data_IF_086072522261
#
_entry.id   IF_086072522261
#
_cell.length_a   1.000
_cell.length_b   1.000
_cell.length_c   1.000
_cell.angle_alpha   90.00
_cell.angle_beta   90.00
_cell.angle_gamma   90.00
#
_symmetry.space_group_name_H-M   'P 1'
#
loop_
_entity.id
_entity.type
_entity.pdbx_description
1 polymer ?
#
# COMPACT_ATOMS: atom_id res chain seq x y z
N UNK A 1 -10.84 -61.64 -38.65
CA UNK A 1 -10.92 -60.13 -38.42
C UNK A 1 -10.81 -59.69 -37.47
N UNK A 2 -9.76 -58.98 -36.78
CA UNK A 2 -9.41 -58.31 -35.49
C UNK A 2 -9.39 -57.27 -35.41
N UNK A 3 -10.23 -56.82 -34.57
CA UNK A 3 -10.78 -55.38 -34.32
C UNK A 3 -9.80 -54.77 -33.50
N UNK A 4 -8.71 -53.84 -33.62
CA UNK A 4 -7.94 -53.20 -32.78
C UNK A 4 -8.81 -51.80 -32.21
N UNK A 5 -9.12 -51.93 -30.89
CA UNK A 5 -8.91 -50.75 -30.60
C UNK A 5 -7.90 -49.76 -29.90
N UNK A 6 -8.37 -48.47 -30.77
CA UNK A 6 -7.35 -47.67 -30.39
C UNK A 6 -8.00 -46.93 -28.80
N UNK A 7 -7.34 -47.37 -27.84
CA UNK A 7 -7.56 -45.89 -26.54
C UNK A 7 -6.56 -44.78 -26.69
N UNK A 8 -6.85 -43.69 -27.14
CA UNK A 8 -6.86 -42.84 -27.01
C UNK A 8 -6.32 -42.17 -25.42
N UNK A 9 -5.78 -42.33 -24.60
CA UNK A 9 -5.24 -41.77 -23.07
C UNK A 9 -5.07 -40.18 -23.44
N UNK A 10 -6.24 -39.28 -23.45
CA UNK A 10 -5.59 -38.03 -23.18
C UNK A 10 -5.06 -37.59 -21.85
N UNK A 11 -3.84 -37.24 -21.92
CA UNK A 11 -3.10 -36.41 -20.92
C UNK A 11 -3.22 -35.55 -20.34
N UNK A 12 -4.35 -34.85 -19.93
CA UNK A 12 -4.58 -33.85 -19.25
C UNK A 12 -3.40 -33.34 -18.51
N UNK A 13 -2.28 -32.31 -18.79
CA UNK A 13 -1.52 -31.66 -17.95
C UNK A 13 -2.32 -30.67 -17.33
N UNK A 14 -2.93 -31.07 -15.99
CA UNK A 14 -2.79 -30.18 -14.98
C UNK A 14 -2.18 -29.45 -14.47
N UNK A 15 -1.35 -28.33 -15.09
CA UNK A 15 -0.15 -27.46 -14.41
C UNK A 15 -1.25 -27.01 -13.25
N UNK A 16 -0.96 -27.89 -12.16
CA UNK A 16 -1.27 -27.33 -10.60
C UNK A 16 0.08 -26.08 -10.69
N UNK A 17 -0.74 -24.72 -10.98
CA UNK A 17 -0.03 -23.73 -10.06
C UNK A 17 0.77 -24.15 -8.92
N UNK A 18 1.80 -24.42 -8.51
CA UNK A 18 2.81 -25.09 -7.30
C UNK A 18 2.69 -23.76 -6.92
N UNK A 19 1.27 -23.13 -5.96
CA UNK A 19 1.90 -22.26 -4.93
C UNK A 19 3.33 -22.43 -4.05
N UNK A 20 4.24 -21.39 -4.67
CA UNK A 20 5.50 -21.40 -3.45
C UNK A 20 4.85 -21.66 -1.97
N UNK A 21 5.49 -22.58 -1.57
CA UNK A 21 5.14 -22.96 -0.19
C UNK A 21 6.05 -21.67 0.59
N UNK A 22 5.80 -21.05 1.31
CA UNK A 22 6.37 -20.10 2.15
C UNK A 22 7.43 -20.61 2.66
N UNK A 23 8.96 -19.89 2.41
CA UNK A 23 9.97 -19.95 2.62
C UNK A 23 9.93 -20.14 4.40
N UNK A 24 10.27 -21.30 5.01
CA UNK A 24 10.19 -21.81 5.98
C UNK A 24 10.83 -20.88 7.08
N UNK A 25 10.20 -19.77 7.94
CA UNK A 25 10.70 -18.68 8.58
C UNK A 25 11.06 -17.12 7.70
N UNK A 26 10.56 -16.91 6.67
CA UNK A 26 10.45 -15.47 6.12
C UNK A 26 9.23 -15.38 5.57
N UNK A 27 8.86 -13.97 5.83
CA UNK A 27 7.85 -13.12 5.67
C UNK A 27 8.40 -12.01 4.72
N UNK A 28 7.59 -11.66 3.32
CA UNK A 28 7.69 -10.79 2.91
C UNK A 28 6.98 -9.74 2.54
N UNK A 29 6.56 -8.37 2.89
CA UNK A 29 5.69 -7.18 2.89
C UNK A 29 6.22 -6.71 1.48
N UNK A 30 5.20 -6.07 0.28
CA UNK A 30 5.08 -6.00 -0.44
C UNK A 30 4.31 -4.46 -0.26
N UNK A 31 4.54 -2.82 0.15
CA UNK A 31 3.68 -1.99 -0.58
C UNK A 31 4.15 -0.97 -1.33
N UNK A 32 2.87 -0.52 -2.13
CA UNK A 32 3.33 0.02 -2.83
C UNK A 32 1.86 1.08 -3.29
N UNK A 33 1.97 2.53 -3.64
CA UNK A 33 0.84 3.41 -3.98
C UNK A 33 0.82 2.79 -5.92
N UNK A 34 0.06 2.37 -6.21
CA UNK A 34 -0.50 2.06 -7.90
C UNK A 34 -1.11 3.08 -8.46
N UNK A 35 -0.81 3.97 -7.77
CA UNK A 35 -1.64 5.44 -8.54
C UNK A 35 -3.29 5.23 -9.82
N UNK A 36 -4.39 5.26 -8.83
CA UNK A 36 -5.67 5.14 -9.67
C UNK A 36 -5.45 3.73 -10.43
N UNK A 37 -5.33 2.87 -9.31
CA UNK A 37 -5.30 1.41 -9.93
C UNK A 37 -4.57 1.47 -10.83
N UNK A 38 -3.81 1.74 -11.16
CA UNK A 38 -2.18 1.43 -12.09
C UNK A 38 -2.57 2.61 -13.18
N UNK A 39 -3.73 3.32 -13.71
CA UNK A 39 -4.61 4.06 -14.89
C UNK A 39 -5.41 3.55 -15.32
N UNK A 40 -6.06 3.72 -16.52
CA UNK A 40 -6.79 3.04 -17.49
C UNK A 40 -6.33 2.43 -18.44
N UNK A 41 -4.90 2.05 -18.27
CA UNK A 41 -4.08 2.24 -19.68
C UNK A 41 -3.30 0.36 -19.04
N UNK A 42 -3.29 -0.30 -18.56
CA UNK A 42 -3.47 -1.69 -18.49
C UNK A 42 -3.93 -2.49 -19.76
N UNK A 43 -3.17 -2.26 -21.06
CA UNK A 43 -3.81 -2.77 -21.68
C UNK A 43 -3.53 -4.30 -22.05
N UNK A 44 -2.50 -4.41 -21.39
CA UNK A 44 -2.37 -6.40 -20.70
C UNK A 44 -3.06 -6.61 -20.19
N UNK A 45 -4.25 -6.80 -19.64
CA UNK A 45 -4.82 -7.20 -18.57
C UNK A 45 -3.94 -7.41 -17.25
N UNK A 46 -3.18 -6.59 -16.67
CA UNK A 46 -2.17 -5.98 -15.55
C UNK A 46 -1.23 -7.37 -15.76
N UNK A 47 -1.13 -8.04 -17.32
CA UNK A 47 0.10 -9.27 -17.16
C UNK A 47 1.34 -8.74 -16.73
N UNK A 48 1.70 -7.66 -16.97
CA UNK A 48 3.18 -7.15 -16.58
C UNK A 48 3.00 -6.81 -14.88
N UNK A 49 2.14 -5.90 -14.24
CA UNK A 49 1.78 -5.95 -13.04
C UNK A 49 2.22 -7.49 -12.41
N UNK A 50 1.07 -8.07 -12.90
CA UNK A 50 1.17 -9.57 -11.57
C UNK A 50 2.55 -10.22 -12.06
N UNK A 51 3.40 -10.24 -13.00
CA UNK A 51 4.60 -11.00 -13.25
C UNK A 51 5.01 -10.12 -12.33
N UNK A 52 5.48 -8.93 -12.38
CA UNK A 52 6.51 -8.23 -11.75
C UNK A 52 6.32 -8.62 -10.21
N UNK A 53 5.20 -8.94 -9.75
CA UNK A 53 4.48 -8.41 -8.13
C UNK A 53 4.84 -10.39 -7.86
N UNK A 54 4.74 -11.25 -8.97
CA UNK A 54 5.24 -12.90 -8.42
C UNK A 54 6.58 -12.92 -8.45
N UNK A 55 7.45 -11.93 -9.44
CA UNK A 55 9.04 -12.25 -9.41
C UNK A 55 9.58 -11.80 -8.12
N UNK A 56 8.92 -10.50 -7.50
CA UNK A 56 9.08 -10.13 -6.16
C UNK A 56 8.70 -11.41 -4.92
N UNK A 57 7.91 -11.82 -4.91
CA UNK A 57 7.37 -13.72 -3.95
C UNK A 57 6.82 -12.46 -3.29
N UNK A 58 6.11 -11.67 -2.57
CA UNK A 58 5.38 -11.06 -1.68
C UNK A 58 4.63 -12.26 -1.14
N UNK A 59 4.37 -12.24 0.65
CA UNK A 59 3.73 -13.23 1.30
C UNK A 59 2.42 -12.13 1.68
N UNK A 60 2.58 -11.06 1.40
CA UNK A 60 1.50 -9.21 1.75
C UNK A 60 1.44 -8.71 0.87
N UNK A 61 0.50 -8.38 0.26
CA UNK A 61 1.29 -6.88 -0.55
C UNK A 61 -0.17 -6.02 0.66
N UNK A 62 0.26 -4.18 0.29
CA UNK A 62 -0.41 -3.35 0.36
C UNK A 62 -0.56 -2.29 -0.55
N UNK A 63 -2.01 -2.12 -1.50
CA UNK A 63 -1.94 -1.30 -2.18
C UNK A 63 -3.02 -0.04 -1.78
N UNK A 64 -2.00 1.21 -2.25
CA UNK A 64 -3.10 2.61 -2.11
C UNK A 64 -3.13 2.96 -3.45
N UNK A 65 -4.45 3.80 -3.63
CA UNK A 65 -5.40 4.00 -4.34
C UNK A 65 -5.35 3.28 -5.58
N UNK A 66 -5.99 1.74 -4.83
CA UNK A 66 -6.32 0.54 -5.40
C UNK A 66 -7.80 0.66 -6.61
N UNK A 67 -8.49 1.60 -7.04
CA UNK A 67 -9.70 1.46 -7.72
C UNK A 67 -9.20 2.23 -8.76
N UNK A 68 -9.39 2.59 -10.06
CA UNK A 68 -9.41 3.29 -10.73
C UNK A 68 -10.52 4.43 -10.67
N UNK A 69 -10.46 5.84 -10.70
CA UNK A 69 -11.08 7.10 -10.95
C UNK A 69 -11.45 7.45 -12.11
N UNK A 70 -11.29 6.21 -13.23
CA UNK A 70 -11.36 7.03 -14.68
C UNK A 70 -12.39 5.54 -15.10
N UNK A 71 -13.07 5.24 -13.66
CA UNK A 71 -14.34 3.89 -14.24
C UNK A 71 -15.22 4.70 -14.84
N UNK A 72 -15.45 5.92 -15.04
CA UNK A 72 -16.53 7.08 -16.13
C UNK A 72 -15.38 7.37 -17.07
N UNK A 73 -14.08 7.29 -17.68
CA UNK A 73 -13.49 8.10 -18.27
C UNK A 73 -13.54 7.08 -19.63
N UNK A 74 -12.19 7.75 -19.85
CA UNK A 74 -11.83 7.64 -21.39
C UNK A 74 -11.75 6.56 -22.27
N UNK A 75 -11.23 5.82 -21.00
CA UNK A 75 -10.99 4.01 -21.50
C UNK A 75 -11.82 3.62 -21.62
N UNK A 76 -13.04 3.32 -22.80
CA UNK A 76 -14.13 2.20 -22.57
C UNK A 76 -13.03 1.12 -23.51
N UNK A 77 -12.28 1.22 -23.99
CA UNK A 77 -11.28 -0.39 -24.62
C UNK A 77 -11.02 -1.57 -23.31
N UNK A 78 -10.81 -0.84 -22.55
CA UNK A 78 -10.49 -2.33 -21.30
C UNK A 78 -11.91 -2.67 -20.84
N UNK A 79 -11.78 -3.98 -20.82
CA UNK A 79 -13.04 -5.06 -19.84
C UNK A 79 -13.61 -4.17 -18.53
N UNK A 80 -14.85 -3.83 -18.32
CA UNK A 80 -15.25 -3.35 -16.92
C UNK A 80 -14.52 -4.47 -15.95
N UNK A 81 -14.87 -5.44 -15.89
CA UNK A 81 -13.85 -6.35 -15.15
C UNK A 81 -12.50 -5.64 -14.37
N UNK A 82 -11.90 -5.55 -15.29
CA UNK A 82 -10.31 -4.62 -15.35
C UNK A 82 -10.16 -3.37 -14.62
N UNK A 83 -11.00 -2.88 -15.04
CA UNK A 83 -11.42 -1.27 -14.81
C UNK A 83 -12.13 -1.24 -13.46
N UNK A 84 -12.66 -2.33 -12.91
CA UNK A 84 -13.47 -1.52 -11.57
C UNK A 84 -12.97 -2.47 -10.29
N UNK A 85 -11.27 -2.35 -10.34
CA UNK A 85 -11.42 -2.08 -9.11
C UNK A 85 -11.44 -1.49 -7.91
N UNK A 86 -11.82 -1.32 -6.88
CA UNK A 86 -11.76 -2.68 -5.91
C UNK A 86 -11.99 -4.39 -5.98
N UNK A 87 -13.32 -4.40 -7.12
CA UNK A 87 -14.43 -5.14 -7.00
C UNK A 87 -13.47 -6.40 -7.50
N UNK A 88 -12.46 -6.59 -8.66
CA UNK A 88 -11.41 -8.02 -9.14
C UNK A 88 -10.23 -8.03 -8.15
N UNK A 89 -10.35 -7.42 -7.15
CA UNK A 89 -8.52 -7.50 -6.59
C UNK A 89 -8.51 -8.90 -6.31
N UNK A 90 -9.64 -10.18 -5.77
CA UNK A 90 -9.83 -11.02 -5.48
C UNK A 90 -9.17 -11.91 -6.81
N UNK A 91 -9.82 -11.34 -7.73
CA UNK A 91 -8.79 -12.29 -9.29
C UNK A 91 -7.50 -11.69 -9.65
N UNK A 92 -7.42 -10.13 -9.42
CA UNK A 92 -6.50 -9.86 -9.64
C UNK A 92 -5.10 -10.59 -9.00
N UNK A 93 -5.42 -10.82 -7.24
CA UNK A 93 -4.61 -11.18 -6.35
C UNK A 93 -3.99 -13.05 -6.94
N UNK A 94 -4.89 -13.40 -6.72
CA UNK A 94 -4.76 -14.82 -7.54
C UNK A 94 -3.90 -15.05 -8.76
N UNK A 95 -3.55 -14.36 -9.38
CA UNK A 95 -3.12 -14.40 -10.74
C UNK A 95 -1.60 -14.11 -10.04
N UNK A 96 -0.85 -13.89 -8.94
CA UNK A 96 0.08 -13.76 -8.50
C UNK A 96 0.15 -14.65 -6.74
N UNK A 97 -0.79 -15.22 -6.91
CA UNK A 97 -0.47 -16.22 -5.79
C UNK A 97 -1.30 -16.33 -4.35
N UNK A 98 -1.82 -14.83 -4.01
CA UNK A 98 -2.57 -14.72 -3.17
C UNK A 98 -3.84 -14.73 -3.53
N UNK A 99 -4.39 -15.63 -1.75
CA UNK A 99 -5.80 -16.15 -1.66
C UNK A 99 -6.48 -15.39 -1.47
N UNK A 100 -6.04 -14.27 -0.70
CA UNK A 100 -6.69 -13.85 0.64
C UNK A 100 -6.97 -11.92 0.19
N UNK A 101 -7.88 -11.59 0.14
CA UNK A 101 -8.07 -9.58 -0.28
C UNK A 101 -9.00 -8.91 1.07
N UNK A 102 -8.55 -7.82 1.65
CA UNK A 102 -9.21 -7.38 2.32
C UNK A 102 -9.30 -5.93 2.08
N UNK A 103 -10.00 -5.27 1.68
CA UNK A 103 -10.52 -4.10 1.28
C UNK A 103 -10.65 -2.97 2.60
N UNK A 104 -9.81 -2.05 2.73
CA UNK A 104 -9.72 -1.07 4.25
C UNK A 104 -10.98 -0.45 4.11
N UNK A 105 -11.39 0.40 4.79
CA UNK A 105 -12.50 1.39 4.61
C UNK A 105 -12.50 2.44 3.64
N UNK A 106 -13.15 2.84 2.46
CA UNK A 106 -12.89 3.89 1.52
C UNK A 106 -14.00 4.78 1.55
N UNK A 107 -14.11 5.75 1.69
CA UNK A 107 -15.16 7.09 1.05
C UNK A 107 -15.03 7.15 -0.62
N UNK A 108 -13.86 7.18 -0.81
CA UNK A 108 -13.86 7.25 -2.22
C UNK A 108 -13.15 6.49 -3.65
N UNK A 109 -12.86 6.72 -4.23
CA UNK A 109 -11.70 6.04 -5.41
C UNK A 109 -10.70 5.92 -4.97
N UNK A 110 -10.04 5.95 -3.66
CA UNK A 110 -8.59 5.74 -3.30
C UNK A 110 -8.77 4.73 -2.03
N UNK A 111 -9.44 3.44 -2.42
CA UNK A 111 -9.10 2.33 -1.22
C UNK A 111 -7.74 1.91 -1.26
N UNK A 112 -7.44 1.04 0.14
CA UNK A 112 -6.57 0.47 0.20
C UNK A 112 -6.65 -1.02 0.12
N UNK A 113 -6.00 -1.66 -0.16
CA UNK A 113 -6.00 -3.14 -0.20
C UNK A 113 -4.79 -3.49 0.10
N UNK A 114 -5.17 -4.94 1.04
CA UNK A 114 -4.58 -5.71 1.77
C UNK A 114 -4.53 -7.43 0.73
N UNK A 115 -3.64 -7.87 0.16
CA UNK A 115 -3.52 -9.34 -0.62
C UNK A 115 -2.53 -10.07 -0.21
N UNK A 116 -2.99 -11.36 0.51
CA UNK A 116 -1.90 -12.39 1.06
C UNK A 116 -2.09 -13.76 0.92
N UNK A 117 -1.19 -14.44 0.97
CA UNK A 117 -1.07 -15.68 1.10
C UNK A 117 -2.24 -16.47 2.41
N UNK A 118 -2.06 -15.53 3.39
CA UNK A 118 -2.93 -16.15 4.89
C UNK A 118 -4.06 -15.70 5.08
N UNK A 119 -4.78 -16.21 5.26
CA UNK A 119 -6.24 -15.38 5.86
C UNK A 119 -6.25 -13.93 6.66
N UNK A 120 -6.91 -13.59 5.98
CA UNK A 120 -7.12 -12.24 6.54
C UNK A 120 -8.68 -11.21 7.42
N UNK A 121 -7.94 -11.54 8.99
CA UNK A 121 -9.24 -10.64 9.81
C UNK A 121 -9.65 -9.44 9.55
N UNK A 122 -10.82 -9.07 9.31
CA UNK A 122 -11.01 -7.18 9.20
C UNK A 122 -11.53 -7.43 10.87
N UNK A 123 -10.50 -6.16 11.10
CA UNK A 123 -10.71 -5.80 13.05
C UNK A 123 -11.37 -4.23 12.46
N UNK A 124 -11.32 -3.70 11.88
CA UNK A 124 -11.80 -2.61 11.87
C UNK A 124 -12.10 -2.01 10.00
N UNK A 125 -12.67 -1.09 9.96
CA UNK A 125 -12.98 -0.14 8.32
C UNK A 125 -13.59 1.18 9.16
N UNK A 126 -12.40 1.86 8.57
CA UNK A 126 -12.42 3.24 9.08
C UNK A 126 -13.00 4.16 7.64
N UNK A 127 -14.47 4.27 6.90
CA UNK A 127 -14.95 4.49 6.57
C UNK A 127 -14.71 6.22 5.58
N UNK A 128 -15.03 6.95 6.67
CA UNK A 128 -14.75 8.32 6.69
C UNK A 128 -16.38 9.15 6.87
N UNK A 129 -17.38 8.58 7.02
CA UNK A 129 -18.67 8.95 6.78
C UNK A 129 -19.53 9.01 7.88
N UNK A 130 -19.18 9.37 8.94
CA UNK A 130 -19.70 9.42 9.94
C UNK A 130 -18.92 9.87 11.26
N UNK A 131 -18.36 9.76 12.60
CA UNK A 131 -17.79 10.14 13.76
C UNK A 131 -15.88 9.95 12.99
N UNK A 132 -15.83 9.40 11.88
CA UNK A 132 -14.53 9.31 11.47
C UNK A 132 -14.48 9.90 10.08
N UNK A 133 -15.59 11.03 9.79
CA UNK A 133 -15.24 11.59 8.77
C UNK A 133 -13.93 12.56 8.56
N UNK A 134 -13.15 13.01 9.92
CA UNK A 134 -12.26 13.31 9.06
C UNK A 134 -11.45 12.46 8.51
N UNK A 135 -11.34 11.26 8.04
CA UNK A 135 -10.15 10.59 7.57
C UNK A 135 -10.70 10.58 5.84
N UNK A 136 -9.98 10.88 4.84
CA UNK A 136 -10.67 11.18 3.69
C UNK A 136 -10.66 10.46 2.93
N UNK A 137 -10.01 9.23 2.88
CA UNK A 137 -9.55 8.12 1.61
C UNK A 137 -9.78 6.72 2.30
N UNK A 138 -10.46 7.11 3.52
CA UNK A 138 -10.29 5.85 4.33
C UNK A 138 -9.14 5.28 5.15
N UNK A 139 -9.07 4.37 5.53
CA UNK A 139 -8.24 3.55 6.44
C UNK A 139 -8.44 1.88 7.03
N UNK A 140 -8.02 0.93 7.39
CA UNK A 140 -8.44 0.00 7.98
C UNK A 140 -7.47 -0.63 8.71
N UNK A 141 -7.96 -1.69 9.58
CA UNK A 141 -6.71 -2.36 10.15
C UNK A 141 -7.33 -3.69 10.29
N UNK A 142 -6.45 -4.85 9.73
CA UNK A 142 -6.82 -6.17 9.39
C UNK A 142 -6.07 -6.49 10.34
N UNK A 143 -5.71 -8.22 10.61
CA UNK A 143 -5.54 -9.04 11.02
C UNK A 143 -4.57 -10.19 10.44
N UNK A 144 -3.43 -10.54 10.10
CA UNK A 144 -3.07 -11.88 10.10
C UNK A 144 -2.40 -12.65 10.88
N UNK A 145 -2.97 -14.13 11.09
CA UNK A 145 -2.75 -14.99 11.85
C UNK A 145 -1.42 -15.97 10.84
N UNK A 146 -0.40 -15.68 11.73
CA UNK A 146 0.64 -16.61 11.35
C UNK A 146 1.14 -17.64 11.80
N UNK A 147 1.07 -19.13 11.87
CA UNK A 147 1.76 -19.89 12.82
C UNK A 147 2.11 -19.40 14.41
N UNK A 148 3.00 -18.81 14.61
CA UNK A 148 3.74 -18.01 15.81
C UNK A 148 3.52 -17.22 16.23
N UNK A 149 2.57 -16.27 15.46
CA UNK A 149 2.44 -14.71 15.57
C UNK A 149 1.36 -13.88 14.87
N UNK A 150 0.70 -13.28 15.46
CA UNK A 150 -0.10 -12.18 14.80
C UNK A 150 0.32 -11.23 14.26
N UNK A 151 0.07 -10.78 13.04
CA UNK A 151 0.33 -9.34 12.62
C UNK A 151 -0.98 -8.32 12.50
N UNK A 152 -0.93 -7.28 13.36
CA UNK A 152 -1.94 -6.09 12.76
C UNK A 152 -1.46 -5.24 11.90
N UNK A 153 -2.14 -5.00 10.32
CA UNK A 153 -2.39 -4.17 9.34
C UNK A 153 -2.74 -3.45 9.84
N UNK A 154 -1.83 -2.03 9.74
CA UNK A 154 -3.20 -1.01 9.38
C UNK A 154 -2.55 -0.10 8.24
N UNK A 155 -3.64 0.52 7.49
CA UNK A 155 -3.34 0.87 6.36
C UNK A 155 -4.27 2.18 6.07
N UNK A 156 -3.50 3.12 5.40
CA UNK A 156 -4.41 4.87 5.12
C UNK A 156 -3.95 5.03 3.95
N UNK A 157 -4.28 6.48 3.84
CA UNK A 157 -3.92 7.44 2.61
C UNK A 157 -4.23 8.47 2.95
N UNK A 158 -3.35 9.60 3.27
CA UNK A 158 -4.12 10.69 3.68
C UNK A 158 -4.39 11.72 2.58
N UNK A 159 -4.80 13.06 3.13
CA UNK A 159 -5.26 14.37 2.13
C UNK A 159 -4.20 14.67 1.52
N UNK A 160 -3.93 14.27 0.06
CA UNK A 160 -2.93 14.86 -1.11
C UNK A 160 -2.80 16.36 -0.92
N UNK A 161 -3.77 17.33 -0.95
CA UNK A 161 -3.89 18.88 -1.25
C UNK A 161 -2.71 19.77 0.10
N UNK A 162 -2.88 20.49 -0.32
CA UNK A 162 -2.07 21.93 0.51
C UNK A 162 -3.32 22.43 0.98
N UNK A 163 -4.32 22.92 0.69
CA UNK A 163 -5.73 22.88 1.55
C UNK A 163 -6.33 21.81 2.29
N UNK A 164 -7.16 22.91 3.30
CA UNK A 164 -7.56 21.48 4.36
C UNK A 164 -8.67 20.66 3.50
N UNK A 165 -9.29 19.38 3.88
CA UNK A 165 -10.43 18.78 3.03
C UNK A 165 -11.68 19.27 4.03
N UNK A 166 -12.25 19.63 2.59
CA UNK A 166 -13.77 20.39 2.94
C UNK A 166 -14.30 21.65 2.78
N UNK A 167 -12.67 22.22 2.67
CA UNK A 167 -12.59 23.96 1.93
C UNK A 167 -13.42 24.32 0.93
N UNK A 168 -14.31 25.52 0.87
CA UNK A 168 -14.83 25.75 -0.26
C UNK A 168 -14.17 26.28 -1.38
N UNK A 169 -14.43 26.13 -2.45
CA UNK A 169 -13.18 26.24 -3.60
C UNK A 169 -12.95 27.86 -3.94
N UNK A 170 -13.69 28.88 -3.20
CA UNK A 170 -13.37 29.91 -3.11
C UNK A 170 -11.82 30.19 -1.95
N UNK A 171 -11.84 29.28 -1.30
CA UNK A 171 -11.43 30.02 0.28
C UNK A 171 -9.67 28.79 -0.29
N UNK A 172 -9.83 27.92 -1.18
CA UNK A 172 -9.04 26.79 -1.25
C UNK A 172 -7.61 27.72 -1.49
N UNK A 173 -7.22 28.77 -2.33
CA UNK A 173 -6.29 29.51 -2.68
C UNK A 173 -5.23 29.67 -1.42
N UNK A 174 -6.32 30.55 -0.23
CA UNK A 174 -6.01 31.11 1.29
C UNK A 174 -5.73 30.08 1.82
N UNK A 175 -5.95 28.67 2.20
CA UNK A 175 -6.20 28.14 2.93
C UNK A 175 -4.59 27.06 2.34
N UNK A 176 -4.06 26.84 0.77
CA UNK A 176 -3.17 26.36 0.59
C UNK A 176 -1.77 27.10 0.82
N UNK A 177 -2.13 29.30 0.85
CA UNK A 177 -1.22 29.34 0.86
C UNK A 177 -1.01 29.25 2.30
N UNK A 178 -1.21 29.08 3.35
CA UNK A 178 -0.70 28.68 4.80
C UNK A 178 -0.83 27.31 5.42
N UNK A 179 -1.15 26.37 3.99
CA UNK A 179 -0.69 25.08 3.77
C UNK A 179 -1.41 24.42 5.02
N UNK A 180 -2.73 24.41 5.45
CA UNK A 180 -3.64 24.07 6.35
C UNK A 180 -3.90 22.36 6.13
N UNK A 181 -3.35 22.27 5.04
CA UNK A 181 -3.72 20.29 4.23
C UNK A 181 -2.42 19.82 5.19
N UNK A 182 -1.33 20.23 5.84
CA UNK A 182 -0.66 19.28 6.67
C UNK A 182 -0.88 19.40 7.88
N UNK A 183 -1.47 20.43 8.52
CA UNK A 183 -2.26 20.11 9.43
C UNK A 183 -3.35 19.01 9.83
N UNK A 184 -4.30 19.13 8.71
CA UNK A 184 -5.47 17.86 8.42
C UNK A 184 -4.66 16.67 8.29
N UNK A 185 -3.70 15.96 7.61
CA UNK A 185 -3.13 14.96 7.55
C UNK A 185 -2.53 14.86 8.84
N UNK A 186 -2.42 15.35 9.87
CA UNK A 186 -1.79 15.35 10.81
C UNK A 186 -3.21 14.96 11.78
N UNK A 187 -4.41 15.71 12.11
CA UNK A 187 -5.47 14.94 12.56
C UNK A 187 -6.07 13.75 12.21
N UNK A 188 -5.92 13.37 10.69
CA UNK A 188 -6.67 12.05 10.20
C UNK A 188 -5.43 10.88 10.95
N UNK A 189 -4.39 11.54 10.97
CA UNK A 189 -3.33 10.29 11.35
C UNK A 189 -3.53 10.05 12.57
N UNK A 190 -3.55 11.01 13.54
CA UNK A 190 -3.72 10.97 14.72
C UNK A 190 -5.35 10.06 15.24
N UNK A 191 -6.08 10.50 14.41
CA UNK A 191 -7.39 9.72 14.31
C UNK A 191 -7.28 8.49 13.94
N UNK A 192 -6.34 7.57 13.12
CA UNK A 192 -6.39 6.56 12.69
C UNK A 192 -5.39 5.63 14.23
N UNK A 193 -4.40 6.51 14.59
CA UNK A 193 -3.55 6.00 15.28
C UNK A 193 -4.36 5.89 16.66
N UNK A 194 -5.30 6.83 17.09
CA UNK A 194 -6.07 6.68 18.06
C UNK A 194 -6.98 5.67 18.31
N UNK A 195 -7.55 4.80 17.00
CA UNK A 195 -8.78 4.18 16.58
C UNK A 195 -8.07 2.46 15.96
N UNK A 196 -7.05 2.54 16.21
CA UNK A 196 -5.89 1.22 15.87
C UNK A 196 -5.07 0.91 16.50
N UNK A 197 -3.26 1.18 16.69
CA UNK A 197 -2.47 0.83 17.73
C UNK A 197 -2.50 1.36 18.57
N UNK A 198 -2.77 2.80 19.55
CA UNK A 198 -3.42 3.33 20.49
C UNK A 198 -4.55 3.04 21.44
N UNK A 199 -5.18 2.00 20.49
CA UNK A 199 -6.65 1.87 21.74
C UNK A 199 -6.69 0.58 21.97
N UNK A 200 -4.92 -0.19 21.30
CA UNK A 200 -4.58 -1.54 22.47
C UNK A 200 -3.52 -1.08 23.04
N UNK A 201 -3.86 -0.98 24.52
CA UNK A 201 -2.80 -1.10 25.41
C UNK A 201 -1.25 -1.93 25.50
N UNK A 202 -1.60 -3.19 24.93
CA UNK A 202 -0.26 -3.95 24.89
C UNK A 202 0.29 -3.81 23.13
N UNK A 203 0.07 -2.55 22.26
CA UNK A 203 0.51 -2.77 20.85
C UNK A 203 1.86 -2.60 21.47
N UNK A 204 2.78 -1.87 21.61
CA UNK A 204 4.27 -2.03 21.82
C UNK A 204 5.04 -3.02 22.45
N UNK A 205 4.44 -4.15 22.54
CA UNK A 205 4.75 -5.41 23.14
C UNK A 205 4.00 -6.57 21.59
N UNK A 206 3.34 -6.21 20.91
CA UNK A 206 2.65 -6.83 19.66
C UNK A 206 3.30 -6.39 18.41
N UNK A 207 3.39 -7.58 17.34
CA UNK A 207 3.54 -7.39 16.22
C UNK A 207 2.65 -6.47 14.95
N UNK A 208 2.54 -5.26 14.87
CA UNK A 208 1.91 -4.10 14.32
C UNK A 208 2.75 -3.20 12.97
N UNK A 209 2.22 -3.20 12.26
CA UNK A 209 2.69 -2.44 11.36
C UNK A 209 1.50 -1.14 11.02
N UNK A 210 2.35 -0.13 10.24
CA UNK A 210 1.26 0.90 9.59
C UNK A 210 2.06 1.54 8.59
N UNK A 211 0.96 1.29 7.25
CA UNK A 211 1.52 1.84 5.66
C UNK A 211 0.43 2.57 5.45
N UNK A 212 1.52 3.34 4.57
CA UNK A 212 0.19 4.14 3.37
C UNK A 212 0.92 5.24 2.52
N UNK A 213 0.41 5.92 1.86
CA UNK A 213 0.62 7.03 1.17
C UNK A 213 0.17 8.58 2.56
N UNK A 214 1.28 9.03 3.21
CA UNK A 214 1.02 9.90 4.13
C UNK A 214 1.11 11.10 3.28
N UNK A 215 1.20 11.55 2.47
CA UNK A 215 1.32 12.95 1.41
C UNK A 215 1.99 14.16 2.56
N UNK A 216 2.86 13.72 3.27
CA UNK A 216 3.71 14.18 4.28
C UNK A 216 4.91 14.10 4.40
N UNK A 217 5.74 15.47 4.86
CA UNK A 217 7.54 14.47 4.88
C UNK A 217 8.11 14.21 6.29
N UNK A 218 8.68 13.79 6.32
CA UNK A 218 9.48 12.96 8.02
C UNK A 218 10.21 13.79 8.29
N UNK A 219 10.30 14.49 9.64
CA UNK A 219 11.65 15.04 10.05
C UNK A 219 12.65 14.18 10.33
N UNK A 220 12.78 12.81 9.88
CA UNK A 220 14.09 11.59 9.91
C UNK A 220 14.75 12.30 8.35
N UNK A 221 14.25 12.46 7.60
CA UNK A 221 14.24 13.09 6.30
C UNK A 221 14.85 14.28 6.20
N UNK A 222 14.57 15.26 7.27
CA UNK A 222 15.07 16.65 6.76
C UNK A 222 16.44 16.98 6.78
N UNK A 223 17.40 16.35 6.96
CA UNK A 223 18.55 16.74 6.27
C UNK A 223 18.79 16.96 4.57
N UNK A 224 18.10 16.70 4.22
CA UNK A 224 17.62 16.36 2.85
C UNK A 224 16.48 17.57 2.41
N UNK A 225 15.29 17.85 2.78
CA UNK A 225 14.54 18.39 2.04
C UNK A 225 15.01 20.15 3.25
N UNK A 226 16.01 20.03 4.19
CA UNK A 226 16.21 21.21 5.24
C UNK A 226 15.14 22.70 5.07
N UNK A 227 13.97 21.64 5.74
CA UNK A 227 12.71 22.47 6.19
C UNK A 227 13.24 22.91 7.82
N UNK A 228 12.54 24.45 7.77
CA UNK A 228 12.62 25.17 9.58
C UNK A 228 12.13 24.02 10.63
N UNK A 229 12.61 23.69 11.54
CA UNK A 229 12.23 22.73 12.64
C UNK A 229 10.55 23.13 12.45
N UNK A 230 9.89 24.14 12.45
CA UNK A 230 8.91 24.35 12.77
C UNK A 230 7.69 24.08 11.80
N UNK A 231 8.42 23.19 10.58
CA UNK A 231 7.83 23.39 9.36
C UNK A 231 6.39 22.37 9.34
N UNK A 232 5.44 22.71 8.66
CA UNK A 232 4.29 22.17 9.43
C UNK A 232 4.31 20.98 8.43
N UNK A 233 4.74 20.82 7.12
CA UNK A 233 4.99 19.58 6.44
C UNK A 233 5.61 18.31 7.12
N UNK A 234 6.19 18.70 8.62
CA UNK A 234 6.67 17.23 9.28
C UNK A 234 5.81 17.53 10.63
N UNK A 235 4.47 17.72 10.47
CA UNK A 235 3.83 17.49 11.60
C UNK A 235 2.67 16.12 11.39
N UNK A 236 2.83 15.19 10.59
CA UNK A 236 2.31 14.25 10.22
C UNK A 236 3.45 13.48 11.41
N UNK A 237 4.15 13.22 10.48
CA UNK A 237 5.48 11.86 11.34
C UNK A 237 6.11 12.42 12.59
N UNK A 238 5.89 13.45 13.23
CA UNK A 238 6.50 13.74 14.06
C UNK A 238 5.00 13.38 15.10
N UNK A 239 4.20 14.18 15.00
CA UNK A 239 3.41 12.77 15.72
C UNK A 239 3.01 11.82 15.96
N UNK A 240 3.38 11.11 14.90
CA UNK A 240 3.40 9.32 14.84
C UNK A 240 4.90 9.05 15.75
N UNK A 241 5.84 9.45 15.25
CA UNK A 241 7.04 9.36 15.93
C UNK A 241 6.91 9.49 17.82
N UNK A 242 6.17 10.41 18.00
CA UNK A 242 6.32 10.83 19.56
C UNK A 242 5.14 10.51 20.12
N UNK A 243 3.83 9.80 19.34
CA UNK A 243 2.92 9.62 19.93
C UNK A 243 2.51 7.89 19.91
N UNK A 244 3.64 7.70 19.46
CA UNK A 244 2.99 5.95 18.75
C UNK A 244 4.31 5.17 19.23
N UNK A 245 4.51 3.90 19.19
CA UNK A 245 5.90 2.77 19.24
C UNK A 245 6.19 2.53 17.71
N UNK A 246 5.88 3.46 17.08
CA UNK A 246 6.08 2.84 15.54
C UNK A 246 7.76 3.26 15.24
N UNK A 247 8.73 3.05 14.37
CA UNK A 247 9.78 2.68 14.19
C UNK A 247 9.54 3.26 12.88
N UNK A 248 9.83 4.41 11.48
CA UNK A 248 9.80 4.59 10.09
C UNK A 248 11.33 3.64 9.98
N UNK A 249 10.93 1.85 9.29
CA UNK A 249 12.06 1.21 8.78
C UNK A 249 12.53 1.11 7.90
N UNK A 250 12.18 2.01 7.03
CA UNK A 250 13.16 2.87 5.66
C UNK A 250 14.23 3.50 6.62
N UNK A 251 13.92 4.67 6.83
CA UNK A 251 15.29 5.32 7.81
C UNK A 251 16.03 4.75 9.10
N UNK A 252 15.14 4.32 10.11
CA UNK A 252 16.11 3.60 10.60
C UNK A 252 16.88 2.02 10.25
N UNK A 253 16.52 1.65 9.28
CA UNK A 253 17.54 0.72 8.11
C UNK A 253 18.21 1.20 7.72
N UNK A 254 18.41 2.60 6.88
CA UNK A 254 19.70 3.34 6.10
C UNK A 254 19.16 4.95 6.49
N UNK A 255 19.95 5.23 7.98
CA UNK A 255 20.34 6.36 8.52
C UNK A 255 20.77 7.33 7.22
N UNK A 256 21.93 6.91 6.67
CA UNK A 256 22.73 7.77 6.31
C UNK A 256 22.50 8.01 4.83
N UNK A 257 21.25 7.40 4.35
CA UNK A 257 20.43 7.22 3.01
C UNK A 257 19.13 8.32 2.78
N UNK A 258 18.84 8.46 1.93
CA UNK A 258 17.61 9.13 1.22
C UNK A 258 17.36 8.33 0.23
N UNK A 259 15.90 7.55 0.31
CA UNK A 259 15.47 7.22 -0.82
C UNK A 259 14.00 7.97 -1.14
N UNK A 260 13.94 8.51 -2.24
CA UNK A 260 12.63 9.13 -2.77
C UNK A 260 11.63 7.85 -3.23
N UNK A 261 10.34 7.87 -2.57
CA UNK A 261 9.24 7.02 -3.09
C UNK A 261 8.18 7.70 -4.09
N UNK A 262 8.70 8.93 -5.18
CA UNK A 262 8.38 9.44 -6.02
C UNK A 262 9.18 10.20 -7.10
N UNK A 263 8.65 10.11 -7.94
CA UNK A 263 9.52 10.98 -9.46
C UNK A 263 10.20 12.17 -8.73
N UNK A 264 9.97 12.54 -7.79
CA UNK A 264 10.81 13.91 -7.47
C UNK A 264 11.73 13.22 -5.99
N UNK A 265 12.30 14.21 -4.91
CA UNK A 265 12.95 14.05 -4.30
C UNK A 265 12.07 14.30 -2.93
N UNK A 266 10.96 13.10 -3.43
CA UNK A 266 10.01 13.21 -1.94
C UNK A 266 9.74 11.63 -1.77
N UNK A 267 9.93 11.47 -0.09
CA UNK A 267 9.48 10.30 0.78
C UNK A 267 7.72 10.62 1.01
N UNK A 268 7.18 9.80 0.68
CA UNK A 268 5.67 10.34 1.22
C UNK A 268 5.40 8.85 1.43
N UNK A 269 5.41 7.69 0.91
CA UNK A 269 5.05 6.43 1.65
C UNK A 269 6.48 6.08 2.54
N UNK A 270 5.24 5.59 3.47
CA UNK A 270 5.99 5.14 4.55
C UNK A 270 5.24 3.14 4.85
N UNK A 271 6.33 2.74 5.86
CA UNK A 271 5.85 1.52 6.47
C UNK A 271 6.42 1.73 7.83
N UNK A 272 5.77 2.15 8.90
CA UNK A 272 5.94 1.87 10.39
C UNK A 272 5.97 0.50 10.86
N UNK A 273 6.73 0.06 11.85
CA UNK A 273 7.18 -1.58 12.94
C UNK A 273 6.79 -0.62 14.21
N UNK A 274 6.12 -1.40 14.98
CA UNK A 274 6.17 -1.60 16.25
C UNK A 274 7.55 -2.17 16.63
N UNK A 275 8.33 -2.20 17.94
CA UNK A 275 9.55 -2.58 18.20
C UNK A 275 9.94 -4.49 18.11
N UNK A 276 8.84 -5.00 18.53
CA UNK A 276 8.88 -6.37 18.17
C UNK A 276 8.77 -6.76 16.91
N UNK A 277 8.42 -6.51 16.11
CA UNK A 277 8.22 -6.30 15.01
C UNK A 277 9.43 -6.13 13.97
N UNK A 278 9.64 -4.62 14.46
CA UNK A 278 11.32 -4.29 13.57
C UNK A 278 12.49 -5.14 13.98
N UNK A 279 12.04 -5.84 15.11
CA UNK A 279 13.79 -6.65 15.63
C UNK A 279 13.33 -7.98 14.53
N UNK A 280 12.48 -8.29 13.67
CA UNK A 280 12.79 -9.24 12.93
C UNK A 280 12.94 -9.30 11.16
N UNK A 281 13.02 -7.70 11.14
CA UNK A 281 13.41 -6.99 9.57
C UNK A 281 15.60 -7.88 9.50
N UNK A 282 14.85 -8.33 8.46
CA UNK A 282 16.12 -8.63 7.70
C UNK A 282 16.89 -7.05 6.72
N UNK A 283 15.75 -6.88 5.74
CA UNK A 283 15.78 -6.25 5.06
C UNK A 283 15.01 -5.11 4.35
N UNK A 284 15.17 -3.58 4.22
CA UNK A 284 14.10 -2.68 4.35
C UNK A 284 14.72 -1.76 2.81
N UNK A 285 13.86 -1.86 1.67
CA UNK A 285 14.24 -0.62 0.93
C UNK A 285 13.08 -0.65 0.05
N UNK A 286 13.33 1.23 -0.48
CA UNK A 286 12.46 1.38 -2.01
C UNK A 286 12.92 0.37 -3.21
N UNK A 287 11.88 -0.06 -3.85
CA UNK A 287 12.89 -1.00 -5.14
C UNK A 287 12.58 0.21 -6.08
N UNK A 288 14.14 0.21 -6.78
CA UNK A 288 14.33 0.69 -7.61
C UNK A 288 14.27 0.60 -9.54
N UNK A 289 14.04 -0.39 -9.75
CA UNK A 289 13.51 -0.98 -10.65
C UNK A 289 13.00 -0.20 -12.15
N UNK A 290 13.64 -1.10 -13.49
CA UNK A 290 12.82 -0.10 -14.54
C UNK A 290 11.53 -0.13 -14.66
N UNK A 291 10.91 -1.48 -13.90
CA UNK A 291 9.45 -0.98 -14.05
C UNK A 291 8.57 -0.27 -12.90
N UNK A 292 9.41 -0.22 -12.13
CA UNK A 292 8.64 0.48 -10.59
C UNK A 292 9.13 2.02 -11.31
N UNK A 293 10.02 2.49 -11.92
CA UNK A 293 10.41 3.98 -12.08
C UNK A 293 8.99 4.76 -12.26
N UNK A 294 9.26 6.06 -11.13
CA UNK A 294 8.09 6.46 -11.29
C UNK A 294 7.62 7.28 -12.69
N UNK A 295 6.48 7.61 -12.68
CA UNK A 295 6.53 8.66 -14.02
C UNK A 295 5.16 9.04 -13.76
N UNK A 296 4.98 10.88 -13.78
CA UNK A 296 4.11 11.51 -13.32
C UNK A 296 2.72 11.99 -13.88
N UNK A 297 2.75 11.71 -15.20
CA UNK A 297 1.52 11.95 -16.05
C UNK A 297 1.37 10.03 -17.39
N UNK A 298 0.97 9.58 -16.65
CA UNK A 298 0.77 8.32 -17.82
C UNK A 298 0.15 8.12 -18.88
N UNK A 299 -0.60 9.51 -19.17
CA UNK A 299 -0.90 9.89 -20.26
C UNK A 299 -0.37 10.37 -21.39
N UNK A 300 1.39 10.22 -20.93
CA UNK A 300 2.48 10.56 -21.91
C UNK A 300 2.79 9.62 -22.24
N UNK A 301 2.79 7.70 -21.54
CA UNK A 301 3.52 6.83 -22.12
C UNK A 301 2.41 6.22 -22.97
N UNK A 302 3.28 5.65 -23.98
CA UNK A 302 2.52 5.17 -25.60
C UNK A 302 2.30 3.87 -25.30
N UNK A 303 2.66 3.44 -24.01
CA UNK A 303 2.57 1.72 -23.61
C UNK A 303 2.70 1.46 -22.61
N UNK A 304 2.34 1.87 -21.53
CA UNK A 304 1.84 1.61 -19.86
C UNK A 304 2.99 0.91 -19.06
N UNK A 305 4.14 1.54 -20.07
CA UNK A 305 5.04 0.20 -18.83
C UNK A 305 5.20 0.49 -17.37
N UNK A 306 5.04 2.14 -16.81
CA UNK A 306 5.32 2.40 -15.41
C UNK A 306 4.15 2.41 -15.29
N UNK A 307 3.48 1.77 -13.90
CA UNK A 307 2.12 1.80 -13.73
C UNK A 307 1.85 3.02 -12.40
N UNK A 308 2.98 3.80 -11.99
CA UNK A 308 2.85 4.40 -10.94
C UNK A 308 3.61 5.73 -11.32
N UNK A 309 3.63 6.39 -10.11
CA UNK A 309 4.18 8.10 -9.80
C UNK A 309 4.90 7.60 -8.67
N UNK A 310 4.56 6.80 -7.61
CA UNK A 310 5.84 6.01 -6.96
C UNK A 310 6.28 4.74 -7.15
N UNK A 311 7.38 4.87 -6.05
CA UNK A 311 8.04 3.89 -5.70
C UNK A 311 7.33 2.57 -4.98
N UNK A 312 7.38 0.99 -5.02
CA UNK A 312 7.18 0.27 -3.78
C UNK A 312 7.97 0.31 -2.50
N UNK A 313 7.82 -0.37 -1.94
CA UNK A 313 8.71 -0.33 -0.83
C UNK A 313 8.93 -2.29 -0.08
N UNK A 314 9.66 -2.51 -0.34
CA UNK A 314 9.64 -4.30 0.10
C UNK A 314 10.35 -4.28 1.70
N UNK A 315 9.59 -5.52 2.61
CA UNK A 315 9.94 -5.81 3.72
C UNK A 315 10.37 -7.07 4.24
N UNK A 316 11.13 -7.39 4.40
CA UNK A 316 11.77 -8.67 4.78
C UNK A 316 12.21 -9.09 6.21
N UNK A 317 11.31 -10.18 6.68
CA UNK A 317 11.29 -10.63 7.90
C UNK A 317 11.96 -11.69 8.14
N UNK A 318 12.31 -12.09 9.18
CA UNK A 318 12.96 -13.57 9.34
C UNK A 318 11.72 -14.24 10.58
N UNK A 319 10.92 -14.61 10.41
CA UNK A 319 9.97 -15.07 10.97
C UNK A 319 10.42 -16.63 11.99
N UNK A 320 10.64 -16.37 13.48
CA UNK A 320 11.17 -17.80 14.06
C UNK A 320 10.50 -19.17 13.55
N UNK A 321 11.50 -20.14 13.06
CA UNK A 321 10.29 -21.58 12.93
C UNK A 321 9.63 -22.04 14.36
#
# INVERSE_FOLDING_TARGET
MKRLLLILAGLGACLALVAARPDKGRLRLLYWNIQNGMWDGQTDHYARFTKWVQEQRPDICVFCEASSIFLTGTDKSMPKQDRYLPGNWDELARRYGHSYVYLGGWRDNYPQVITSRYPIDNVKKIIGNGTDSIVTHGAGWARIQLKDLTLNIVTLHTWPQRYAFGVPPEQREASAAVREGDAYRRMEVEYICKHTVLSVPSAAQEYWMMMGDFNARSRRDNWVYRYPDDDSRLLTHDYILENTPYIDVISERNPDNFYSTTGGKARIDFVYLTPPLYQLVTDARVVTDDYTRPVRNPQQISNFWHPSDHRPILVDFKIRK
#
